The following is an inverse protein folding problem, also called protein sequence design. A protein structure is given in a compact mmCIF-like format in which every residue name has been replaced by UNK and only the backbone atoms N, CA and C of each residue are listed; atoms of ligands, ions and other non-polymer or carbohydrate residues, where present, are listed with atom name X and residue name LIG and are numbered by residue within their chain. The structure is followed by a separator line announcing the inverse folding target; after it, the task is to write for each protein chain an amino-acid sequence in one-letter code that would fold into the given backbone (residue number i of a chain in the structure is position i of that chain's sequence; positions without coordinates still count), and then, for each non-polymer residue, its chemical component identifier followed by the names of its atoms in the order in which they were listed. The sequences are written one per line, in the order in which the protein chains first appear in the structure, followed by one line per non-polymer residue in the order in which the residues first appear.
data_IF_793059956961
#
_entry.id   IF_793059956961
#
_cell.length_a   1.000
_cell.length_b   1.000
_cell.length_c   1.000
_cell.angle_alpha   90.00
_cell.angle_beta   90.00
_cell.angle_gamma   90.00
#
_symmetry.space_group_name_H-M   'P 1'
#
loop_
_entity.id
_entity.type
_entity.pdbx_description
1 polymer ?
#
# COMPACT_ATOMS: atom_id res chain seq x y z
N UNK A 1 -34.28 16.63 11.59
CA UNK A 1 -33.28 16.12 10.57
C UNK A 1 -31.62 16.11 10.78
N UNK A 2 -31.37 15.28 11.69
CA UNK A 2 -29.80 15.73 11.68
C UNK A 2 -28.71 15.73 10.62
N UNK A 3 -28.79 17.04 9.83
CA UNK A 3 -27.14 16.77 9.27
C UNK A 3 -26.15 16.00 10.07
N UNK A 4 -25.35 14.77 9.54
CA UNK A 4 -24.36 14.61 9.26
C UNK A 4 -23.15 15.64 9.29
N UNK A 5 -22.89 16.00 10.70
CA UNK A 5 -21.10 17.24 10.41
C UNK A 5 -20.06 16.41 10.03
N UNK A 6 -19.63 16.72 9.18
CA UNK A 6 -18.69 16.75 7.89
C UNK A 6 -17.60 17.04 8.59
N UNK A 7 -16.73 15.27 9.28
CA UNK A 7 -15.45 15.78 9.65
C UNK A 7 -14.58 16.34 8.63
N UNK A 8 -13.53 17.28 9.65
CA UNK A 8 -12.67 18.27 9.23
C UNK A 8 -11.55 17.80 8.40
N UNK A 9 -11.52 18.09 6.95
CA UNK A 9 -10.43 17.41 6.26
C UNK A 9 -8.80 18.08 6.81
N UNK A 10 -7.78 17.48 7.03
CA UNK A 10 -6.57 17.72 7.48
C UNK A 10 -6.11 17.32 6.04
N UNK A 11 -5.36 18.45 5.75
CA UNK A 11 -4.51 19.23 4.97
C UNK A 11 -2.85 19.41 5.68
N UNK A 12 -1.80 18.24 5.00
CA UNK A 12 -0.79 18.24 5.49
C UNK A 12 0.17 18.96 4.60
N UNK A 13 1.24 19.84 5.18
CA UNK A 13 2.51 20.09 4.81
C UNK A 13 3.03 18.79 3.81
N UNK A 14 3.92 18.94 2.85
CA UNK A 14 4.72 17.72 2.37
C UNK A 14 5.94 17.50 2.72
N UNK A 15 6.81 17.20 3.41
CA UNK A 15 8.22 16.77 3.27
C UNK A 15 9.24 17.36 2.07
N UNK A 16 10.12 17.71 2.77
CA UNK A 16 10.86 18.38 1.74
C UNK A 16 11.20 17.77 0.73
N UNK A 17 11.04 17.74 -0.83
CA UNK A 17 11.52 17.03 -1.93
C UNK A 17 10.82 16.29 -2.75
N UNK A 18 9.43 15.95 -2.17
CA UNK A 18 8.52 15.50 -2.28
C UNK A 18 7.79 16.10 -3.78
N UNK A 19 8.25 15.27 -5.07
CA UNK A 19 7.50 15.83 -5.74
C UNK A 19 6.12 16.65 -5.91
N UNK A 20 5.80 17.47 -6.71
CA UNK A 20 4.38 17.83 -6.44
C UNK A 20 3.34 16.94 -7.40
N UNK A 21 1.90 16.86 -7.09
CA UNK A 21 1.08 16.21 -8.14
C UNK A 21 0.83 17.36 -9.07
N UNK A 22 1.28 16.00 -10.42
CA UNK A 22 0.94 16.49 -12.03
C UNK A 22 -0.58 16.60 -11.77
N UNK A 23 -0.73 17.42 -12.69
CA UNK A 23 -2.18 18.33 -12.97
C UNK A 23 -2.95 16.63 -13.09
N UNK A 24 -4.11 16.25 -12.61
CA UNK A 24 -4.86 15.22 -13.22
C UNK A 24 -4.75 15.03 -14.74
N UNK A 25 -4.96 14.22 -15.46
CA UNK A 25 -5.29 14.11 -17.09
C UNK A 25 -6.80 14.57 -17.19
N UNK A 26 -6.44 15.42 -17.73
CA UNK A 26 -8.32 16.11 -18.15
C UNK A 26 -8.73 14.93 -18.90
N UNK A 27 -9.55 14.26 -18.20
CA UNK A 27 -10.47 13.15 -18.84
C UNK A 27 -10.50 12.35 -19.69
N UNK A 28 -10.27 11.18 -18.16
CA UNK A 28 -10.15 9.84 -19.04
C UNK A 28 -11.99 9.16 -18.79
N UNK A 29 -12.91 9.81 -19.45
CA UNK A 29 -14.03 9.10 -19.79
C UNK A 29 -14.32 7.88 -19.78
N UNK A 30 -14.42 7.11 -18.58
CA UNK A 30 -14.74 5.56 -18.60
C UNK A 30 -15.89 5.26 -19.95
N UNK A 31 -15.84 5.00 -20.86
CA UNK A 31 -16.07 4.30 -22.15
C UNK A 31 -16.85 2.67 -21.71
N UNK A 32 -18.03 3.20 -21.78
CA UNK A 32 -18.55 1.32 -21.39
C UNK A 32 -19.23 1.13 -22.55
N UNK A 33 -18.33 0.55 -23.24
CA UNK A 33 -18.41 -0.28 -24.54
C UNK A 33 -19.53 -1.52 -24.59
N UNK A 34 -20.53 -1.14 -25.08
CA UNK A 34 -21.70 -2.28 -25.03
C UNK A 34 -21.39 -2.84 -26.20
N UNK A 35 -21.17 -4.10 -26.18
CA UNK A 35 -21.14 -5.51 -26.84
C UNK A 35 -20.62 -5.46 -28.54
N UNK A 36 -19.42 -5.51 -28.67
CA UNK A 36 -19.68 -7.51 -29.96
C UNK A 36 -19.53 -8.53 -29.39
N UNK A 37 -20.35 -9.17 -29.24
CA UNK A 37 -19.90 -10.76 -29.44
C UNK A 37 -19.00 -11.32 -30.25
N UNK A 38 -17.94 -11.99 -29.84
CA UNK A 38 -17.01 -12.57 -30.80
C UNK A 38 -16.44 -13.66 -29.83
N UNK A 39 -17.17 -14.80 -29.92
CA UNK A 39 -17.54 -16.25 -29.58
C UNK A 39 -15.70 -16.25 -29.98
N UNK A 40 -14.69 -16.61 -28.57
CA UNK A 40 -13.56 -17.24 -28.62
C UNK A 40 -14.20 -19.33 -28.10
N UNK A 41 -14.47 -19.57 -29.46
CA UNK A 41 -14.58 -20.87 -29.39
C UNK A 41 -13.05 -21.63 -28.37
N UNK A 42 -14.15 -22.69 -27.33
CA UNK A 42 -13.59 -23.34 -26.68
C UNK A 42 -12.59 -24.48 -27.51
N UNK A 43 -11.18 -24.48 -28.06
CA UNK A 43 -10.41 -25.00 -28.58
C UNK A 43 -9.27 -25.77 -27.05
N UNK A 44 -9.51 -26.64 -26.62
CA UNK A 44 -8.88 -27.07 -24.93
C UNK A 44 -7.92 -27.68 -26.38
N UNK A 45 -6.25 -27.30 -25.73
CA UNK A 45 -5.13 -27.90 -26.11
C UNK A 45 -4.97 -28.88 -25.03
N UNK A 46 -4.93 -30.35 -25.81
CA UNK A 46 -4.68 -31.68 -24.68
C UNK A 46 -3.43 -31.47 -24.13
N UNK A 47 -3.01 -31.50 -22.67
CA UNK A 47 -1.43 -31.76 -22.47
C UNK A 47 -0.70 -30.96 -22.56
N UNK A 48 -0.73 -29.40 -22.10
CA UNK A 48 0.29 -28.41 -21.22
C UNK A 48 0.47 -28.84 -19.67
N UNK A 49 2.16 -29.01 -19.49
CA UNK A 49 2.25 -29.12 -18.00
C UNK A 49 2.07 -27.71 -17.48
N UNK A 50 0.94 -28.03 -16.15
CA UNK A 50 0.34 -27.05 -15.30
C UNK A 50 1.60 -26.40 -14.52
N UNK A 51 2.56 -25.87 -15.18
CA UNK A 51 3.90 -24.99 -14.75
C UNK A 51 3.01 -24.26 -13.16
N UNK A 52 2.82 -24.54 -11.70
CA UNK A 52 2.11 -24.13 -10.95
C UNK A 52 2.46 -22.56 -10.80
N UNK A 53 1.97 -21.92 -10.89
CA UNK A 53 2.51 -20.47 -10.78
C UNK A 53 2.57 -19.92 -9.83
N UNK A 54 3.66 -19.36 -9.54
CA UNK A 54 3.98 -19.13 -8.25
C UNK A 54 2.76 -17.59 -7.95
N UNK A 55 2.52 -17.74 -6.51
CA UNK A 55 1.20 -16.86 -6.36
C UNK A 55 1.62 -15.78 -5.13
N UNK A 56 2.42 -14.75 -6.24
CA UNK A 56 2.76 -13.44 -6.13
C UNK A 56 1.46 -12.61 -5.00
N UNK A 57 1.66 -12.45 -3.77
CA UNK A 57 0.50 -12.20 -3.00
C UNK A 57 0.65 -10.56 -2.79
N UNK A 58 0.27 -9.46 -3.48
CA UNK A 58 0.37 -7.99 -3.46
C UNK A 58 -0.13 -7.60 -2.19
N UNK A 59 0.24 -6.60 -1.88
CA UNK A 59 0.04 -6.09 -0.36
C UNK A 59 -0.06 -4.58 -0.73
N UNK A 60 -0.85 -3.58 -0.08
CA UNK A 60 -1.26 -2.54 -0.27
C UNK A 60 -0.63 -1.58 1.08
N UNK A 61 0.06 -0.63 1.13
CA UNK A 61 0.59 -0.16 2.42
C UNK A 61 0.52 1.57 2.12
N UNK A 62 0.23 2.38 3.02
CA UNK A 62 0.12 3.36 3.16
C UNK A 62 1.17 4.55 3.94
N UNK A 63 1.73 5.30 3.32
CA UNK A 63 2.56 6.34 3.81
C UNK A 63 2.32 7.33 3.64
N UNK A 64 1.57 7.79 4.95
CA UNK A 64 0.88 8.92 5.05
C UNK A 64 2.30 9.89 5.68
N UNK A 65 2.26 11.17 5.26
CA UNK A 65 2.86 12.00 5.73
C UNK A 65 2.03 13.55 5.75
N UNK A 66 2.74 14.24 7.05
CA UNK A 66 2.58 14.86 7.97
C UNK A 66 3.65 16.38 7.97
N UNK A 67 3.88 17.10 7.52
CA UNK A 67 5.13 17.51 7.61
C UNK A 67 6.66 17.02 7.50
N UNK A 68 7.27 16.88 8.20
CA UNK A 68 8.10 16.10 8.89
C UNK A 68 8.19 14.79 9.81
N UNK A 69 6.90 14.37 9.34
CA UNK A 69 6.80 13.30 10.35
C UNK A 69 5.70 12.08 9.44
N UNK A 70 5.56 10.93 9.86
CA UNK A 70 4.97 9.60 9.11
C UNK A 70 3.98 8.94 10.45
N UNK A 71 3.12 8.87 9.90
CA UNK A 71 1.80 8.16 10.64
C UNK A 71 2.11 6.41 10.85
N UNK A 72 2.81 5.79 11.88
CA UNK A 72 3.12 4.66 11.87
C UNK A 72 1.89 4.26 12.93
N UNK A 73 1.78 2.80 12.86
CA UNK A 73 1.14 1.89 13.52
C UNK A 73 2.07 0.40 14.21
N UNK A 74 1.96 0.11 15.91
CA UNK A 74 2.72 -0.94 16.21
C UNK A 74 1.32 -1.93 15.80
N UNK A 75 2.34 -3.10 15.72
CA UNK A 75 1.58 -4.13 15.07
C UNK A 75 1.36 -4.89 16.83
N UNK A 76 0.22 -6.30 16.73
CA UNK A 76 0.15 -6.48 17.76
C UNK A 76 -0.84 -7.61 17.81
N UNK A 77 -0.81 -8.94 18.33
CA UNK A 77 -1.51 -10.07 18.15
C UNK A 77 -2.28 -10.44 16.87
N UNK A 78 -1.36 -10.01 16.00
CA UNK A 78 -1.14 -10.05 14.12
C UNK A 78 -0.65 -11.55 13.92
N UNK A 79 -0.02 -11.87 14.32
CA UNK A 79 0.61 -13.57 14.37
C UNK A 79 2.11 -13.25 13.25
N UNK A 80 2.22 -11.56 13.16
CA UNK A 80 3.28 -11.61 11.99
C UNK A 80 4.42 -10.17 12.55
N UNK A 81 5.33 -10.18 12.85
CA UNK A 81 6.40 -9.30 13.28
C UNK A 81 5.58 -8.05 14.73
N UNK A 82 4.88 -9.21 15.33
CA UNK A 82 4.32 -8.48 16.27
C UNK A 82 5.52 -7.60 17.41
N UNK A 83 5.22 -6.21 18.39
CA UNK A 83 5.98 -5.44 18.74
C UNK A 83 6.68 -4.08 17.81
N UNK A 84 6.71 -4.46 16.48
CA UNK A 84 7.11 -3.72 15.64
C UNK A 84 6.26 -2.57 14.63
N UNK A 85 6.85 -1.66 14.85
CA UNK A 85 6.31 -0.77 13.86
C UNK A 85 6.01 -0.97 12.42
N UNK A 86 4.85 -1.02 11.59
CA UNK A 86 4.59 -0.92 10.35
C UNK A 86 3.67 0.73 9.88
N UNK A 87 3.25 0.81 8.85
CA UNK A 87 2.22 1.65 8.56
C UNK A 87 0.92 0.74 7.89
N UNK A 88 -0.15 1.55 8.16
CA UNK A 88 -1.40 0.98 7.96
C UNK A 88 -1.47 0.23 6.33
N UNK A 89 -1.82 -1.03 6.35
CA UNK A 89 -1.24 -2.13 5.11
C UNK A 89 -2.14 -3.14 5.43
N UNK A 90 -2.44 -3.87 4.99
CA UNK A 90 -3.30 -5.38 4.18
C UNK A 90 -2.91 -5.67 2.55
N UNK A 91 -3.36 -7.01 2.54
CA UNK A 91 -3.64 -7.84 1.41
C UNK A 91 -4.72 -6.87 0.33
N UNK A 92 -4.23 -7.46 -0.66
CA UNK A 92 -5.38 -6.71 -1.41
C UNK A 92 -6.32 -8.42 -1.91
N UNK A 93 -7.60 -7.98 -1.88
CA UNK A 93 -8.17 -9.17 -1.63
C UNK A 93 -8.70 -9.46 -3.29
N UNK A 94 -9.23 -10.75 -3.24
CA UNK A 94 -9.81 -11.18 -4.70
C UNK A 94 -10.97 -10.62 -5.14
N UNK A 95 -10.69 -9.59 -6.13
CA UNK A 95 -11.96 -8.84 -6.80
C UNK A 95 -11.64 -7.09 -6.40
N UNK A 96 -10.48 -6.81 -6.15
CA UNK A 96 -10.40 -5.61 -5.67
C UNK A 96 -8.87 -4.83 -6.27
N UNK A 97 -9.22 -4.21 -6.76
CA UNK A 97 -7.67 -3.33 -7.21
C UNK A 97 -6.70 -2.66 -5.85
N UNK A 98 -5.46 -2.94 -6.03
CA UNK A 98 -4.72 -2.29 -5.24
C UNK A 98 -5.29 -1.03 -4.19
N UNK A 99 -5.76 0.09 -4.93
CA UNK A 99 -6.32 1.39 -4.74
C UNK A 99 -7.89 1.42 -3.65
N UNK A 100 -8.45 0.32 -4.12
CA UNK A 100 -9.36 -0.30 -3.51
C UNK A 100 -9.06 -0.85 -2.13
N UNK A 101 -8.28 -2.06 -1.98
CA UNK A 101 -7.53 -2.64 -0.92
C UNK A 101 -6.90 -1.08 0.23
N UNK A 102 -6.58 -0.38 -0.63
CA UNK A 102 -5.83 0.40 0.32
C UNK A 102 -6.98 1.70 0.57
N UNK A 103 -7.79 1.62 0.63
CA UNK A 103 -8.77 2.69 0.64
C UNK A 103 -9.75 1.67 2.19
N UNK A 104 -9.85 0.84 2.04
CA UNK A 104 -10.36 -0.13 2.78
C UNK A 104 -9.72 -0.24 3.77
N UNK A 105 -8.39 -0.64 3.71
CA UNK A 105 -7.48 -1.06 4.92
C UNK A 105 -7.21 0.54 5.46
N UNK A 106 -7.29 1.67 4.90
CA UNK A 106 -7.18 3.20 5.55
C UNK A 106 -8.22 3.64 6.43
N UNK A 107 -9.79 2.79 5.53
CA UNK A 107 -10.74 3.23 7.07
C UNK A 107 -10.66 1.94 8.05
N UNK A 108 -10.56 0.75 8.04
CA UNK A 108 -10.68 -0.20 8.61
C UNK A 108 -9.85 0.14 9.87
N UNK A 109 -8.28 0.15 9.50
CA UNK A 109 -7.28 -0.04 10.60
C UNK A 109 -7.64 1.59 11.22
N UNK A 110 -7.11 2.92 10.90
CA UNK A 110 -7.02 4.02 10.75
C UNK A 110 -7.94 5.09 10.50
N UNK A 111 -9.54 4.46 10.36
CA UNK A 111 -10.32 5.61 10.26
C UNK A 111 -10.23 6.83 9.22
N UNK A 112 -9.19 6.98 8.60
CA UNK A 112 -9.30 7.47 7.10
C UNK A 112 -9.59 7.47 5.74
N UNK A 113 -10.45 8.53 5.26
CA UNK A 113 -11.55 7.91 4.13
C UNK A 113 -10.67 8.93 3.17
N UNK A 114 -10.16 8.25 1.95
CA UNK A 114 -9.46 8.51 0.82
C UNK A 114 -10.38 7.99 -0.43
N UNK A 115 -10.25 8.78 -1.10
CA UNK A 115 -10.43 8.45 -2.63
C UNK A 115 -9.19 7.95 -3.07
N UNK A 116 -10.06 7.40 -4.48
CA UNK A 116 -8.68 7.04 -5.65
C UNK A 116 -8.03 8.39 -6.13
N UNK A 117 -8.58 9.81 -6.25
CA UNK A 117 -7.49 9.83 -6.98
C UNK A 117 -6.40 10.76 -5.88
N UNK A 118 -6.50 10.91 -4.50
CA UNK A 118 -6.15 10.97 -3.35
C UNK A 118 -4.91 10.40 -3.25
N UNK A 119 -4.84 8.92 -3.40
CA UNK A 119 -3.81 8.01 -3.07
C UNK A 119 -2.82 8.36 -4.58
N UNK A 120 -2.00 7.67 -4.67
CA UNK A 120 -0.64 7.42 -5.58
C UNK A 120 0.23 6.33 -5.22
N UNK A 121 0.86 6.10 -6.35
CA UNK A 121 1.79 4.96 -5.71
C UNK A 121 3.14 5.70 -5.82
N UNK A 122 3.90 5.47 -4.71
CA UNK A 122 5.04 6.20 -4.47
C UNK A 122 6.55 5.26 -3.97
N UNK A 123 6.30 3.89 -3.80
CA UNK A 123 7.25 2.97 -3.95
C UNK A 123 6.43 1.36 -4.04
N UNK A 124 7.49 0.54 -4.20
CA UNK A 124 6.98 -0.79 -4.76
C UNK A 124 8.38 -1.46 -4.21
N UNK A 125 8.04 -2.68 -3.68
CA UNK A 125 9.34 -3.43 -2.99
C UNK A 125 8.55 -4.73 -3.60
N UNK A 126 9.72 -5.54 -4.17
CA UNK A 126 9.35 -7.06 -4.07
C UNK A 126 10.31 -7.37 -3.71
N UNK A 127 9.84 -8.31 -2.18
CA UNK A 127 10.42 -8.63 -1.16
C UNK A 127 10.48 -10.24 -0.88
N UNK A 128 11.55 -10.91 -0.63
CA UNK A 128 11.24 -12.46 0.00
C UNK A 128 11.72 -12.50 1.15
N UNK A 129 11.16 -12.54 2.08
CA UNK A 129 11.24 -12.21 3.44
C UNK A 129 11.10 -14.08 3.81
N UNK A 130 9.92 -14.39 4.66
CA UNK A 130 8.93 -15.10 4.77
C UNK A 130 7.97 -16.58 3.93
N UNK A 131 8.07 -15.32 2.88
CA UNK A 131 7.44 -15.83 1.27
C UNK A 131 7.73 -14.48 0.57
N UNK A 132 7.35 -14.53 -1.08
CA UNK A 132 7.37 -13.77 -2.20
C UNK A 132 6.31 -12.89 -2.41
N UNK A 133 6.39 -11.66 -2.45
CA UNK A 133 5.86 -10.51 -2.06
C UNK A 133 5.47 -9.17 -2.95
N UNK A 134 4.85 -9.00 -3.59
CA UNK A 134 4.55 -7.22 -4.15
C UNK A 134 4.25 -6.21 -3.23
N UNK A 135 5.08 -5.37 -2.11
CA UNK A 135 4.45 -4.40 -1.56
C UNK A 135 4.46 -3.39 -2.20
N UNK A 136 2.87 -2.77 -2.13
CA UNK A 136 2.52 -1.53 -2.89
C UNK A 136 2.60 -0.43 -2.02
N UNK A 137 3.32 0.73 -2.07
CA UNK A 137 3.17 1.79 -0.90
C UNK A 137 2.79 2.92 -1.88
N UNK A 138 1.03 3.37 -1.10
CA UNK A 138 0.96 4.62 -1.76
C UNK A 138 1.43 5.61 -0.65
N UNK A 139 0.90 6.84 -1.50
CA UNK A 139 0.45 7.95 -0.32
C UNK A 139 -0.81 9.11 -0.66
N UNK A 140 -1.10 9.97 0.37
CA UNK A 140 -2.27 10.91 -0.20
C UNK A 140 -1.73 12.11 0.71
N UNK A 141 -2.08 13.40 0.04
CA UNK A 141 -2.01 15.18 0.52
C UNK A 141 -2.90 15.07 1.58
N UNK A 142 -4.19 14.46 1.18
CA UNK A 142 -5.84 15.00 1.80
C UNK A 142 -6.29 13.80 1.73
N UNK A 143 -7.07 13.74 3.14
CA UNK A 143 -8.25 12.93 3.23
C UNK A 143 -8.81 13.43 4.46
N UNK A 144 -9.68 12.38 4.46
CA UNK A 144 -11.01 12.97 5.64
C UNK A 144 -10.75 12.12 7.14
N UNK A 145 -11.57 12.41 7.77
CA UNK A 145 -11.52 11.80 9.26
C UNK A 145 -9.71 12.20 10.18
N UNK A 146 -9.70 11.74 11.17
CA UNK A 146 -8.76 11.85 12.33
C UNK A 146 -8.06 10.57 12.08
N UNK A 147 -6.95 10.39 12.18
CA UNK A 147 -5.79 9.10 12.47
C UNK A 147 -6.58 8.86 13.56
N UNK A 148 -7.02 7.33 13.71
CA UNK A 148 -7.54 7.00 15.09
C UNK A 148 -7.28 5.35 15.11
N UNK A 149 -6.66 4.99 16.50
CA UNK A 149 -6.96 3.50 15.82
C UNK A 149 -8.07 2.47 16.27
N UNK A 150 -8.70 1.61 15.08
CA UNK A 150 -9.66 1.34 14.82
C UNK A 150 -9.79 -0.22 15.19
N UNK A 151 -8.62 -0.73 15.39
CA UNK A 151 -7.94 -2.05 15.39
C UNK A 151 -7.46 -2.21 16.98
N UNK A 152 -7.93 -1.86 17.91
CA UNK A 152 -7.13 -2.44 19.34
C UNK A 152 -6.89 -3.10 19.60
N UNK A 153 -7.56 -4.36 19.25
CA UNK A 153 -6.91 -5.82 19.20
C UNK A 153 -5.66 -6.26 18.63
N UNK A 154 -5.23 -5.52 17.26
CA UNK A 154 -4.12 -5.37 16.05
C UNK A 154 -2.86 -4.64 16.45
N UNK A 155 -3.48 -3.49 16.82
CA UNK A 155 -2.66 -2.69 17.03
C UNK A 155 -2.46 -1.51 18.19
N UNK A 156 -0.70 -1.63 19.04
CA UNK A 156 -0.97 -1.23 20.23
C UNK A 156 -0.79 0.58 20.30
N UNK A 157 -0.20 0.66 19.14
CA UNK A 157 -0.18 2.29 19.02
C UNK A 157 -0.45 2.75 17.72
N UNK A 158 -0.91 4.07 17.42
CA UNK A 158 -1.37 4.98 16.04
C UNK A 158 -0.79 6.06 16.28
N UNK A 159 0.24 6.54 15.99
CA UNK A 159 1.07 7.82 16.07
C UNK A 159 1.88 8.60 15.44
N UNK A 160 2.18 10.10 15.23
CA UNK A 160 2.83 10.40 13.97
C UNK A 160 4.33 10.24 14.52
N UNK A 161 5.23 10.34 13.83
CA UNK A 161 7.17 9.97 14.53
C UNK A 161 7.71 11.22 13.53
N UNK A 162 8.56 11.76 13.84
CA UNK A 162 9.60 12.42 13.05
C UNK A 162 10.60 11.51 12.23
N UNK A 163 10.65 11.88 11.14
CA UNK A 163 11.42 11.27 9.89
C UNK A 163 12.77 10.97 10.25
N UNK A 164 13.46 12.30 10.85
CA UNK A 164 14.72 12.11 11.65
C UNK A 164 14.90 11.39 12.75
N UNK A 165 13.47 10.66 13.55
CA UNK A 165 13.49 9.79 14.87
C UNK A 165 13.05 9.02 14.58
N UNK A 166 12.60 7.91 13.73
CA UNK A 166 11.97 6.73 13.42
C UNK A 166 12.37 5.60 14.76
N UNK A 167 11.32 5.22 14.85
CA UNK A 167 11.42 4.37 16.18
C UNK A 167 12.55 3.12 15.72
N UNK A 168 13.38 2.70 16.28
CA UNK A 168 14.17 1.75 16.17
C UNK A 168 13.90 0.31 16.06
N UNK A 169 12.43 -0.42 16.28
CA UNK A 169 11.73 -1.62 16.01
C UNK A 169 10.76 -1.62 15.31
N UNK A 170 11.31 -1.15 13.84
CA UNK A 170 10.32 -1.11 12.20
C UNK A 170 10.60 -2.23 11.92
N UNK A 171 9.45 -2.47 11.20
CA UNK A 171 9.74 -3.40 10.17
C UNK A 171 10.36 -3.54 8.94
N UNK A 172 11.44 -4.10 8.75
CA UNK A 172 12.74 -3.55 8.21
C UNK A 172 12.44 -2.72 6.83
N UNK A 173 12.07 -3.54 5.67
CA UNK A 173 11.46 -3.45 4.81
C UNK A 173 10.57 -2.27 4.56
N UNK A 174 9.69 -2.09 5.21
CA UNK A 174 8.86 -1.22 5.60
C UNK A 174 9.53 0.99 5.78
N UNK A 175 10.65 0.58 7.11
CA UNK A 175 11.95 1.25 6.71
C UNK A 175 12.38 1.51 5.98
N UNK A 176 12.34 0.91 4.69
CA UNK A 176 13.79 1.09 3.27
C UNK A 176 12.45 1.79 2.46
N UNK A 177 11.28 1.06 2.61
CA UNK A 177 10.03 2.13 1.90
C UNK A 177 9.83 3.19 1.86
N UNK A 178 10.03 3.73 3.25
CA UNK A 178 9.61 5.07 3.50
C UNK A 178 11.49 5.81 3.42
N UNK A 179 12.34 5.71 3.13
CA UNK A 179 13.79 5.98 2.71
C UNK A 179 13.83 6.02 1.46
N UNK A 180 13.77 4.96 0.42
CA UNK A 180 13.35 5.07 -1.06
C UNK A 180 12.00 6.02 -1.24
N UNK A 181 11.09 6.17 -0.93
CA UNK A 181 9.87 7.19 -0.80
C UNK A 181 11.02 8.41 -0.61
N UNK A 182 11.33 8.92 0.04
CA UNK A 182 11.99 9.94 0.37
C UNK A 182 13.05 10.60 -0.50
N UNK A 183 13.69 9.49 -0.93
CA UNK A 183 14.46 9.43 -2.45
C UNK A 183 14.44 9.74 -3.43
N UNK A 184 12.98 9.56 -3.28
CA UNK A 184 12.40 9.49 -5.09
C UNK A 184 12.47 7.86 -6.10
N UNK A 185 13.14 6.53 -5.03
CA UNK A 185 13.26 5.67 -6.00
C UNK A 185 11.74 4.72 -6.12
N UNK A 186 11.35 4.23 -7.06
CA UNK A 186 10.37 3.62 -7.41
C UNK A 186 10.22 2.07 -6.72
N UNK A 187 11.19 1.72 -7.20
CA UNK A 187 11.18 0.38 -6.46
C UNK A 187 12.79 -0.35 -5.78
N UNK A 188 12.56 -1.40 -5.31
CA UNK A 188 13.40 -1.78 -4.76
C UNK A 188 12.97 -3.35 -4.19
N UNK A 189 14.26 -3.80 -3.81
CA UNK A 189 14.47 -5.32 -3.30
C UNK A 189 14.78 -5.64 -1.96
N UNK A 190 13.88 -6.47 -1.36
CA UNK A 190 14.35 -6.79 0.31
C UNK A 190 14.40 -8.20 0.30
N UNK A 191 14.91 -8.53 1.05
CA UNK A 191 15.45 -9.87 0.87
C UNK A 191 15.90 -10.99 0.25
N UNK A 192 16.03 -10.23 -1.10
CA UNK A 192 16.93 -11.42 -1.78
C UNK A 192 18.67 -11.80 -1.89
N UNK A 193 18.61 -12.60 -1.60
CA UNK A 193 20.23 -13.70 -1.36
C UNK A 193 20.59 -13.76 -3.04
N UNK A 194 22.14 -13.49 -3.64
CA UNK A 194 22.61 -14.47 -4.60
C UNK A 194 22.40 -15.81 -5.04
N UNK A 195 22.13 -16.28 -3.78
CA UNK A 195 21.65 -17.89 -4.01
C UNK A 195 20.26 -18.10 -4.30
N UNK A 196 19.35 -16.74 -3.65
CA UNK A 196 17.98 -16.87 -4.23
C UNK A 196 17.80 -16.84 -5.81
N UNK A 197 18.56 -15.67 -6.27
CA UNK A 197 18.69 -15.59 -7.70
C UNK A 197 19.25 -16.15 -8.82
N UNK A 198 20.21 -17.11 -8.35
CA UNK A 198 21.30 -17.79 -9.77
C UNK A 198 20.24 -19.36 -9.21
N UNK A 199 19.18 -19.65 -8.62
CA UNK A 199 18.50 -20.85 -8.75
C UNK A 199 17.21 -20.70 -9.44
N UNK A 200 17.19 -19.13 -9.98
CA UNK A 200 15.92 -19.01 -11.19
C UNK A 200 16.64 -18.74 -12.55
N UNK A 201 17.89 -18.56 -12.57
CA UNK A 201 18.60 -18.30 -13.68
C UNK A 201 19.10 -19.66 -14.44
N UNK A 202 19.09 -20.72 -13.66
CA UNK A 202 19.90 -21.88 -14.31
C UNK A 202 18.52 -23.01 -14.24
#
# INVERSE_FOLDING_TARGET
MHHPCAAPRSRCGRPRGFSRRPPAPSGARHRTDRGTSSAYHSAQPDGEDDVARSSLIPEAHLLLFRNDEVLLLLRQNTGYEDGRYSVVAGHVEPGETALDGMRREAEEEAGLILTREQLRLCHVIHRRTDAERISLFFTADDWRGEPRNNEPQKCGDLSWFPLDALPHNMIPYVRQAIQETLRGTVYSEHGWTESSVSAALS
#
